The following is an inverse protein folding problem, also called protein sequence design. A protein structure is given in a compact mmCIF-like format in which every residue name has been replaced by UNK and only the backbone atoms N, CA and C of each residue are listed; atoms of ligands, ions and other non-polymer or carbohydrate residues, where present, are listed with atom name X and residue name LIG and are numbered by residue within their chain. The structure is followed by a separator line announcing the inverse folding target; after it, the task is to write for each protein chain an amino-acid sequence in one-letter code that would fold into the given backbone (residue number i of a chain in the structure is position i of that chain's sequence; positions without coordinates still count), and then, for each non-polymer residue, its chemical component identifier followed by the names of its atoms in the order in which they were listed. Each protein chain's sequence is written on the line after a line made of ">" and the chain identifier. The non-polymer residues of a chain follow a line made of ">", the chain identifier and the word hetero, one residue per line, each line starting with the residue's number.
data_IF_125265320868
#
_entry.id   IF_125265320868
#
_cell.length_a   1.000
_cell.length_b   1.000
_cell.length_c   1.000
_cell.angle_alpha   90.00
_cell.angle_beta   90.00
_cell.angle_gamma   90.00
#
_symmetry.space_group_name_H-M   'P 1'
#
loop_
_entity.id
_entity.type
_entity.pdbx_description
1 polymer ?
#
# COMPACT_ATOMS: atom_id res chain seq x y z
N UNK A 1 -47.57 -85.76 35.02
CA UNK A 1 -48.49 -84.64 35.54
C UNK A 1 -47.77 -82.99 34.74
N UNK A 2 -48.59 -82.40 34.08
CA UNK A 2 -48.76 -81.39 34.33
C UNK A 2 -48.64 -80.43 35.60
N UNK A 3 -47.96 -78.83 35.69
CA UNK A 3 -48.60 -77.78 34.55
C UNK A 3 -46.94 -77.15 35.07
N UNK A 4 -46.44 -76.31 33.69
CA UNK A 4 -46.61 -74.76 33.58
C UNK A 4 -45.67 -74.12 34.56
N UNK A 5 -44.78 -73.26 34.04
CA UNK A 5 -45.33 -71.73 33.22
C UNK A 5 -43.78 -71.05 33.12
N UNK A 6 -43.85 -70.26 31.93
CA UNK A 6 -43.33 -69.50 30.79
C UNK A 6 -42.49 -68.31 32.10
N UNK A 7 -41.45 -67.92 31.43
CA UNK A 7 -41.61 -66.56 30.67
C UNK A 7 -39.81 -66.62 30.72
N UNK A 8 -39.50 -66.61 29.65
CA UNK A 8 -38.10 -65.94 28.65
C UNK A 8 -38.68 -64.67 28.15
N UNK A 9 -38.84 -63.88 29.21
CA UNK A 9 -38.78 -62.18 28.00
C UNK A 9 -37.45 -61.48 28.41
N UNK A 10 -36.75 -61.37 27.35
CA UNK A 10 -35.55 -60.50 26.64
C UNK A 10 -36.29 -59.79 25.80
N UNK A 11 -36.78 -58.35 26.35
CA UNK A 11 -37.52 -57.20 25.59
C UNK A 11 -35.74 -56.71 25.26
N UNK A 12 -35.79 -56.56 23.68
CA UNK A 12 -36.31 -55.53 23.18
C UNK A 12 -36.00 -54.28 23.01
N UNK A 13 -34.75 -53.84 22.40
CA UNK A 13 -34.57 -52.18 21.56
C UNK A 13 -33.27 -51.42 23.32
N UNK A 14 -32.99 -50.75 22.78
CA UNK A 14 -31.93 -50.20 21.89
C UNK A 14 -30.46 -50.18 21.82
N UNK A 15 -29.80 -50.72 21.08
CA UNK A 15 -28.15 -50.80 20.66
C UNK A 15 -28.06 -49.31 20.35
N UNK A 16 -27.92 -48.15 21.48
CA UNK A 16 -27.41 -47.02 21.30
C UNK A 16 -26.28 -46.87 19.86
N UNK A 17 -26.59 -47.25 18.98
CA UNK A 17 -25.78 -46.59 17.91
C UNK A 17 -25.78 -45.15 17.98
N UNK A 18 -24.04 -44.94 18.91
CA UNK A 18 -23.51 -43.67 18.76
C UNK A 18 -22.99 -43.41 17.50
N UNK A 19 -24.17 -42.32 16.69
CA UNK A 19 -23.81 -42.55 15.80
C UNK A 19 -22.67 -41.04 15.78
N UNK A 20 -21.23 -41.60 15.50
CA UNK A 20 -20.25 -40.80 15.68
C UNK A 20 -20.38 -39.63 13.88
N UNK A 21 -20.72 -38.85 14.43
CA UNK A 21 -21.12 -37.57 13.52
C UNK A 21 -19.75 -37.43 13.38
N UNK A 22 -18.50 -38.12 12.45
CA UNK A 22 -17.25 -37.84 12.16
C UNK A 22 -17.78 -36.53 10.91
N UNK A 23 -18.03 -35.27 11.88
CA UNK A 23 -17.49 -33.95 10.71
C UNK A 23 -15.69 -34.54 10.60
N UNK A 24 -15.86 -35.12 9.48
CA UNK A 24 -14.59 -34.74 8.71
C UNK A 24 -14.45 -33.31 8.27
N UNK A 25 -13.81 -32.87 9.66
CA UNK A 25 -13.28 -31.71 9.20
C UNK A 25 -12.51 -31.80 8.13
N UNK A 26 -12.53 -31.69 7.17
CA UNK A 26 -11.49 -31.82 5.74
C UNK A 26 -11.09 -30.58 6.48
N UNK A 27 -9.72 -30.93 6.82
CA UNK A 27 -8.54 -30.12 6.94
C UNK A 27 -8.24 -29.62 5.32
N UNK A 28 -8.86 -28.24 5.33
CA UNK A 28 -8.73 -27.00 4.12
C UNK A 28 -6.84 -27.46 4.14
N UNK A 29 -6.42 -28.35 2.99
CA UNK A 29 -5.17 -28.38 3.22
C UNK A 29 -4.49 -27.65 1.85
N UNK A 30 -3.41 -26.53 2.62
CA UNK A 30 -3.00 -25.59 1.49
C UNK A 30 -2.62 -26.36 0.47
N UNK A 31 -3.05 -26.53 -0.68
CA UNK A 31 -2.26 -27.29 -1.95
C UNK A 31 -1.10 -25.97 -2.13
N UNK A 32 0.04 -26.63 -2.74
CA UNK A 32 0.81 -25.86 -3.72
C UNK A 32 0.76 -25.83 -5.49
N UNK A 33 0.28 -24.99 -6.05
CA UNK A 33 -0.21 -25.09 -7.29
C UNK A 33 1.02 -24.49 -8.37
N UNK A 34 1.75 -25.39 -9.34
CA UNK A 34 2.54 -24.55 -10.11
C UNK A 34 1.83 -23.69 -11.32
N UNK A 35 1.73 -22.94 -12.01
CA UNK A 35 0.93 -23.01 -13.27
C UNK A 35 1.90 -23.43 -14.80
N UNK A 36 0.74 -24.35 -15.17
CA UNK A 36 2.18 -25.04 -16.81
C UNK A 36 0.81 -24.72 -17.61
N UNK A 37 0.24 -24.00 -17.66
CA UNK A 37 -0.71 -23.38 -18.61
C UNK A 37 -0.19 -22.91 -20.04
N UNK A 38 -0.96 -22.41 -21.08
CA UNK A 38 -0.49 -21.90 -22.01
C UNK A 38 -0.49 -20.41 -21.93
N UNK A 39 -0.01 -19.53 -22.92
CA UNK A 39 0.14 -17.99 -22.94
C UNK A 39 -1.09 -17.86 -22.47
N UNK A 40 -1.86 -16.51 -21.23
CA UNK A 40 -2.87 -15.86 -21.69
C UNK A 40 -4.17 -17.14 -20.85
N UNK A 41 -3.74 -18.35 -20.60
CA UNK A 41 -4.43 -19.60 -20.22
C UNK A 41 -5.86 -18.70 -18.52
N UNK A 42 -6.58 -19.36 -18.91
CA UNK A 42 -7.68 -19.37 -17.93
C UNK A 42 -7.36 -19.79 -16.34
N UNK A 43 -7.39 -19.07 -15.26
CA UNK A 43 -7.07 -19.81 -14.31
C UNK A 43 -7.81 -20.44 -13.78
N UNK A 44 -9.01 -20.27 -14.17
CA UNK A 44 -10.21 -21.58 -13.86
C UNK A 44 -10.14 -23.19 -14.46
N UNK A 45 -8.88 -23.03 -15.71
CA UNK A 45 -9.17 -24.39 -16.36
C UNK A 45 -8.15 -25.09 -15.19
N UNK A 46 -8.45 -26.29 -14.62
CA UNK A 46 -7.88 -27.12 -13.97
C UNK A 46 -6.82 -27.91 -14.40
N UNK A 47 -6.71 -27.91 -15.84
CA UNK A 47 -5.18 -28.53 -16.23
C UNK A 47 -3.97 -27.84 -16.33
N UNK A 48 -4.61 -26.48 -16.57
CA UNK A 48 -3.61 -25.44 -16.29
C UNK A 48 -2.26 -25.02 -14.86
N UNK A 49 -2.86 -26.36 -13.91
CA UNK A 49 -2.04 -26.37 -12.74
C UNK A 49 -1.80 -27.80 -13.00
N UNK A 50 -0.65 -27.46 -11.70
CA UNK A 50 0.12 -29.24 -11.34
C UNK A 50 0.00 -29.07 -9.57
N UNK A 51 -0.42 -29.61 -8.99
CA UNK A 51 -1.91 -30.75 -9.28
C UNK A 51 -2.67 -30.08 -10.38
N UNK A 52 -3.34 -30.97 -11.00
CA UNK A 52 -4.39 -30.75 -11.82
C UNK A 52 -5.75 -30.09 -10.98
N UNK A 53 -6.38 -29.34 -10.97
CA UNK A 53 -7.19 -28.16 -10.18
C UNK A 53 -6.63 -27.12 -10.11
N UNK A 54 -8.34 -26.24 -9.91
CA UNK A 54 -8.52 -24.98 -9.68
C UNK A 54 -7.72 -24.31 -8.22
N UNK A 55 -6.74 -23.43 -8.04
CA UNK A 55 -5.82 -23.17 -6.47
C UNK A 55 -7.57 -21.86 -5.87
N UNK A 56 -7.20 -21.85 -4.93
CA UNK A 56 -8.79 -21.85 -4.17
C UNK A 56 -7.68 -20.80 -2.64
N UNK A 57 -8.49 -20.51 -1.91
CA UNK A 57 -8.33 -19.93 -0.65
C UNK A 57 -7.50 -19.35 0.08
N UNK A 58 -6.98 -20.47 -0.16
CA UNK A 58 -5.28 -21.01 0.89
C UNK A 58 -4.39 -21.59 0.81
N UNK A 59 -4.63 -21.68 -1.29
CA UNK A 59 -3.63 -22.43 -1.94
C UNK A 59 -2.29 -21.58 -1.99
N UNK A 60 -1.22 -21.46 -2.25
CA UNK A 60 -0.02 -21.06 -3.19
C UNK A 60 0.16 -21.45 -4.06
N UNK A 61 0.04 -20.57 -5.25
CA UNK A 61 0.45 -20.33 -6.93
C UNK A 61 1.90 -19.78 -6.72
N UNK A 62 2.50 -20.53 -8.16
CA UNK A 62 3.74 -20.27 -8.84
C UNK A 62 3.49 -20.28 -10.02
N UNK A 63 3.78 -19.05 -10.43
CA UNK A 63 4.00 -18.41 -11.83
C UNK A 63 4.95 -18.35 -12.21
N UNK A 64 5.32 -19.67 -13.33
CA UNK A 64 6.76 -19.82 -13.83
C UNK A 64 7.38 -18.68 -14.69
N UNK A 65 8.70 -18.46 -14.92
CA UNK A 65 9.08 -17.42 -16.37
C UNK A 65 8.88 -18.34 -17.85
N UNK A 66 8.33 -19.68 -18.13
CA UNK A 66 8.41 -19.72 -18.86
C UNK A 66 6.91 -20.06 -19.07
N UNK A 67 5.87 -19.70 -18.21
CA UNK A 67 4.33 -19.73 -18.10
C UNK A 67 3.98 -18.51 -18.87
N UNK A 68 3.63 -18.55 -19.88
CA UNK A 68 3.10 -16.86 -20.50
C UNK A 68 1.95 -16.15 -19.97
N UNK A 69 2.31 -15.33 -19.73
CA UNK A 69 1.19 -14.43 -19.12
C UNK A 69 -0.11 -14.75 -18.32
N UNK A 70 -0.30 -14.96 -17.34
CA UNK A 70 -1.98 -15.87 -16.80
C UNK A 70 -2.71 -15.00 -16.84
N UNK A 71 -4.03 -15.02 -17.37
CA UNK A 71 -4.88 -13.67 -17.59
C UNK A 71 -5.93 -14.54 -16.11
N UNK A 72 -6.28 -13.82 -15.14
CA UNK A 72 -6.20 -13.94 -14.02
C UNK A 72 -7.89 -13.01 -14.21
N UNK A 73 -8.70 -14.17 -14.48
CA UNK A 73 -10.43 -13.97 -14.07
C UNK A 73 -11.45 -14.60 -13.49
N UNK A 74 -11.70 -15.14 -11.92
CA UNK A 74 -12.02 -14.74 -11.21
C UNK A 74 -12.51 -13.89 -10.47
N UNK A 75 -13.50 -13.67 -9.67
CA UNK A 75 -14.76 -12.14 -9.63
C UNK A 75 -14.12 -12.27 -8.04
N UNK A 76 -14.01 -13.41 -6.98
CA UNK A 76 -13.71 -13.69 -5.83
C UNK A 76 -12.79 -14.78 -4.90
N UNK A 77 -11.64 -14.45 -5.84
CA UNK A 77 -10.83 -15.80 -4.77
C UNK A 77 -10.03 -14.93 -4.22
N UNK A 78 -9.23 -15.71 -3.02
CA UNK A 78 -8.73 -15.18 -2.06
C UNK A 78 -7.46 -16.51 -2.26
N UNK A 79 -6.40 -16.06 -2.15
CA UNK A 79 -4.55 -16.89 -1.88
C UNK A 79 -4.36 -16.58 -0.97
N UNK A 80 -3.69 -17.44 -0.67
CA UNK A 80 -2.43 -16.95 0.53
C UNK A 80 -1.23 -16.59 0.35
N UNK A 81 -0.38 -16.90 -0.86
CA UNK A 81 0.42 -16.27 -1.16
C UNK A 81 0.48 -16.97 -3.05
N UNK A 82 1.08 -15.66 -3.94
CA UNK A 82 1.36 -16.02 -5.00
C UNK A 82 3.14 -15.51 -5.41
N UNK A 83 3.43 -16.65 -6.04
CA UNK A 83 5.12 -15.90 -6.36
C UNK A 83 5.28 -16.11 -8.11
N UNK A 84 5.46 -14.87 -8.37
CA UNK A 84 5.67 -14.90 -10.24
C UNK A 84 7.20 -14.57 -10.02
N UNK A 85 7.62 -15.49 -11.15
CA UNK A 85 8.73 -15.56 -11.23
C UNK A 85 8.93 -15.63 -13.20
N UNK A 86 7.56 -15.73 -13.72
CA UNK A 86 7.14 -14.92 -15.35
C UNK A 86 6.39 -14.04 -15.27
N UNK A 87 5.34 -13.86 -16.30
CA UNK A 87 4.76 -12.53 -15.99
C UNK A 87 3.10 -13.23 -16.02
N UNK A 88 2.39 -12.16 -15.31
CA UNK A 88 0.97 -12.60 -14.61
C UNK A 88 0.46 -10.73 -15.11
N UNK A 89 -0.77 -11.70 -15.58
CA UNK A 89 -1.32 -10.19 -16.22
C UNK A 89 -2.53 -10.28 -15.28
N UNK A 90 -3.20 -8.80 -14.81
CA UNK A 90 -4.46 -9.44 -13.51
C UNK A 90 -5.45 -8.05 -14.16
N UNK A 91 -6.15 -8.57 -14.22
CA UNK A 91 -7.39 -7.58 -14.92
C UNK A 91 -8.56 -7.63 -14.42
N UNK A 92 -8.63 -8.18 -13.00
CA UNK A 92 -9.84 -8.38 -11.98
C UNK A 92 -9.12 -8.24 -10.43
N UNK A 93 -10.02 -7.69 -9.28
CA UNK A 93 -9.54 -7.53 -8.16
C UNK A 93 -9.54 -8.89 -7.63
N UNK A 94 -8.52 -9.02 -6.72
CA UNK A 94 -8.85 -10.44 -5.66
C UNK A 94 -7.70 -9.75 -4.20
N UNK A 95 -7.88 -10.81 -3.24
CA UNK A 95 -6.97 -10.79 -2.25
C UNK A 95 -6.15 -11.82 -2.19
N UNK A 96 -4.56 -11.27 -1.78
CA UNK A 96 -3.96 -12.14 -1.31
C UNK A 96 -3.63 -12.28 0.20
N UNK A 97 -3.71 -13.20 1.16
CA UNK A 97 -4.12 -12.81 2.73
C UNK A 97 -2.61 -13.00 3.05
N UNK A 98 -1.35 -13.73 2.47
CA UNK A 98 -0.13 -13.63 3.10
C UNK A 98 0.76 -12.37 1.57
N UNK A 99 1.56 -13.51 1.57
CA UNK A 99 2.52 -12.58 0.39
C UNK A 99 2.67 -12.34 -0.74
N UNK A 100 2.84 -11.86 -1.43
CA UNK A 100 3.30 -11.15 -3.26
C UNK A 100 4.54 -11.44 -3.31
N UNK A 101 5.32 -12.32 -3.88
CA UNK A 101 6.64 -12.62 -4.31
C UNK A 101 6.33 -12.53 -5.88
N UNK A 102 7.52 -11.29 -6.05
CA UNK A 102 7.54 -10.74 -7.73
C UNK A 102 8.83 -10.90 -7.89
N UNK A 103 9.60 -11.78 -8.37
CA UNK A 103 10.60 -11.96 -9.33
C UNK A 103 11.03 -12.12 -10.57
N UNK A 104 9.58 -11.90 -11.63
CA UNK A 104 9.62 -11.69 -12.74
C UNK A 104 8.73 -10.17 -13.21
N UNK A 105 7.56 -10.25 -13.52
CA UNK A 105 6.58 -9.00 -13.94
C UNK A 105 5.46 -9.41 -13.76
N UNK A 106 5.03 -8.48 -12.62
CA UNK A 106 3.17 -8.08 -12.35
C UNK A 106 2.57 -7.32 -12.91
N UNK A 107 1.67 -7.28 -13.69
CA UNK A 107 0.77 -6.13 -14.53
C UNK A 107 -0.37 -6.08 -14.37
N UNK A 108 -1.08 -5.41 -13.67
CA UNK A 108 -2.31 -4.96 -13.17
C UNK A 108 -2.84 -3.83 -14.03
N UNK A 109 -3.80 -4.31 -14.51
CA UNK A 109 -4.40 -3.32 -15.38
C UNK A 109 -6.15 -2.48 -14.46
N UNK A 110 -6.95 -1.53 -14.60
CA UNK A 110 -8.06 -1.11 -14.29
C UNK A 110 -8.45 -2.21 -12.75
N UNK A 111 -7.90 -2.44 -12.25
CA UNK A 111 -8.53 -2.90 -10.79
C UNK A 111 -7.57 -2.97 -9.44
N UNK A 112 -7.83 -3.20 -8.24
CA UNK A 112 -7.33 -3.17 -7.25
C UNK A 112 -6.68 -4.49 -6.36
N UNK A 113 -5.57 -4.92 -6.21
CA UNK A 113 -4.98 -6.07 -5.37
C UNK A 113 -4.44 -5.78 -3.96
N UNK A 114 -5.15 -6.36 -3.35
CA UNK A 114 -4.85 -6.43 -1.29
C UNK A 114 -4.00 -7.53 -1.48
N UNK A 115 -3.15 -7.11 -0.60
CA UNK A 115 -1.86 -8.10 0.35
C UNK A 115 -1.90 -7.80 1.48
N UNK A 116 -2.45 -8.94 2.25
CA UNK A 116 -2.33 -9.12 3.77
C UNK A 116 -0.64 -9.00 4.43
N UNK A 117 0.23 -9.78 3.30
CA UNK A 117 1.66 -9.38 4.27
C UNK A 117 2.43 -8.77 2.99
N UNK A 118 3.77 -9.51 2.81
CA UNK A 118 4.63 -8.95 2.52
C UNK A 118 4.64 -8.87 0.87
N UNK A 119 5.11 -7.95 0.44
CA UNK A 119 5.48 -7.62 -1.17
C UNK A 119 7.00 -7.35 -1.52
N UNK A 120 7.35 -8.34 -2.10
CA UNK A 120 8.69 -8.78 -2.32
C UNK A 120 9.50 -9.37 -3.16
N UNK A 121 10.82 -9.47 -3.57
CA UNK A 121 10.93 -10.31 -5.12
C UNK A 121 11.97 -9.44 -5.38
N UNK A 122 12.89 -9.99 -6.40
CA UNK A 122 13.70 -8.92 -7.47
C UNK A 122 12.92 -8.34 -8.80
N UNK A 123 11.66 -8.16 -9.00
CA UNK A 123 10.61 -8.51 -10.26
C UNK A 123 10.36 -6.83 -10.11
N UNK A 124 9.21 -6.78 -10.94
CA UNK A 124 8.43 -5.54 -11.48
C UNK A 124 7.00 -5.81 -11.08
N UNK A 125 6.45 -4.73 -10.24
CA UNK A 125 4.87 -4.72 -9.88
C UNK A 125 4.39 -3.08 -11.25
N UNK A 126 3.92 -3.69 -11.95
CA UNK A 126 3.21 -2.59 -13.57
C UNK A 126 1.93 -2.12 -12.81
N UNK A 127 1.64 -0.75 -12.75
CA UNK A 127 0.33 -0.42 -12.32
C UNK A 127 -0.39 0.38 -13.39
N UNK A 128 -1.60 0.18 -13.99
CA UNK A 128 -1.75 0.73 -15.13
C UNK A 128 -3.44 0.92 -15.00
N UNK A 129 -3.83 2.17 -14.35
CA UNK A 129 -4.69 2.32 -13.59
C UNK A 129 -5.45 1.64 -12.53
N UNK A 130 -4.50 1.05 -11.93
CA UNK A 130 -4.69 0.01 -10.69
C UNK A 130 -4.18 0.45 -9.45
N UNK A 131 -5.14 -0.10 -8.45
CA UNK A 131 -4.06 0.28 -7.15
C UNK A 131 -3.68 -1.00 -6.13
N UNK A 132 -2.20 -1.34 -5.56
CA UNK A 132 -1.66 -2.06 -5.18
C UNK A 132 -1.37 -1.72 -3.71
N UNK A 133 -2.86 -2.55 -2.51
CA UNK A 133 -2.90 -2.08 -1.00
C UNK A 133 -2.33 -3.21 -0.47
N UNK A 134 -1.14 -2.86 0.26
CA UNK A 134 -0.49 -4.16 1.22
C UNK A 134 -1.12 -4.04 2.91
N UNK A 135 -1.79 -4.01 3.55
CA UNK A 135 -2.99 -4.20 4.52
C UNK A 135 -2.55 -4.54 5.74
N UNK A 136 -1.36 -5.18 5.86
CA UNK A 136 -0.68 -5.55 6.85
C UNK A 136 0.06 -4.61 7.31
N UNK A 137 0.23 -3.52 8.61
CA UNK A 137 0.85 -3.08 9.78
C UNK A 137 2.32 -3.83 9.83
N UNK A 138 2.55 -5.30 9.66
CA UNK A 138 3.68 -5.50 9.72
C UNK A 138 4.23 -6.22 8.77
N UNK A 139 3.53 -5.74 7.24
CA UNK A 139 4.22 -6.01 5.98
C UNK A 139 5.21 -5.13 5.73
N UNK A 140 6.69 -5.60 4.78
CA UNK A 140 7.51 -5.07 4.48
C UNK A 140 7.11 -4.64 2.98
N UNK A 141 7.52 -3.73 1.96
CA UNK A 141 7.78 -4.09 0.87
C UNK A 141 9.69 -3.50 0.46
N UNK A 142 9.81 -4.69 -0.05
CA UNK A 142 11.71 -4.91 0.07
C UNK A 142 11.64 -5.92 -1.54
N UNK A 143 13.16 -5.10 -2.03
CA UNK A 143 13.36 -5.60 -2.88
C UNK A 143 13.22 -5.89 -4.28
N UNK A 144 11.56 -4.81 -4.34
CA UNK A 144 10.72 -4.90 -5.46
C UNK A 144 10.95 -3.23 -6.28
N UNK A 145 10.70 -4.04 -7.27
CA UNK A 145 10.49 -2.60 -8.58
C UNK A 145 8.73 -2.32 -8.17
N UNK A 146 8.54 -0.80 -8.22
CA UNK A 146 6.83 -0.58 -8.76
C UNK A 146 7.35 0.42 -9.63
N UNK A 147 6.09 0.42 -10.80
CA UNK A 147 6.15 1.01 -12.07
C UNK A 147 4.88 1.65 -12.02
N UNK A 148 5.01 2.84 -12.26
CA UNK A 148 3.69 3.70 -12.48
C UNK A 148 3.51 3.70 -13.92
N UNK A 149 2.48 3.42 -14.70
CA UNK A 149 2.23 3.62 -16.06
C UNK A 149 0.83 4.07 -16.33
N UNK A 150 0.60 4.84 -15.49
CA UNK A 150 -0.87 5.71 -15.38
C UNK A 150 -0.72 6.46 -14.88
N UNK A 151 -1.34 7.52 -14.51
CA UNK A 151 -1.69 9.03 -13.46
C UNK A 151 -2.55 8.42 -12.20
N UNK A 152 -3.74 7.66 -12.67
CA UNK A 152 -4.66 6.93 -11.95
C UNK A 152 -4.25 6.16 -11.47
N UNK A 153 -2.96 5.64 -11.36
CA UNK A 153 -2.30 4.49 -10.68
C UNK A 153 -1.81 4.79 -8.94
N UNK A 154 -1.90 3.59 -8.04
CA UNK A 154 -1.84 4.30 -6.55
C UNK A 154 -1.42 2.94 -5.91
N UNK A 155 -0.78 3.27 -5.15
CA UNK A 155 0.06 2.31 -4.11
C UNK A 155 -0.40 2.68 -2.62
N UNK A 156 -0.60 1.64 -1.89
CA UNK A 156 -1.10 2.05 -0.37
C UNK A 156 -0.36 1.03 0.21
N UNK A 157 0.48 1.94 1.84
CA UNK A 157 1.10 1.05 2.36
C UNK A 157 0.98 1.43 3.86
N UNK A 158 0.30 -0.25 4.39
CA UNK A 158 0.01 0.28 5.95
C UNK A 158 1.46 -0.19 6.55
N UNK A 159 2.18 -1.06 6.10
CA UNK A 159 3.77 -1.32 6.85
C UNK A 159 4.69 -0.77 6.18
N UNK A 160 6.04 -1.72 6.52
CA UNK A 160 7.54 -1.26 6.37
C UNK A 160 7.44 -0.54 4.92
N UNK A 161 9.00 0.16 4.50
CA UNK A 161 9.09 0.17 2.85
C UNK A 161 10.53 0.15 3.40
N UNK A 162 11.30 -0.92 2.30
CA UNK A 162 12.73 -0.54 2.67
C UNK A 162 13.10 0.59 2.11
N UNK A 163 14.69 0.71 2.18
CA UNK A 163 15.51 1.04 1.17
C UNK A 163 15.77 0.83 -0.10
N UNK A 164 15.29 -0.61 -0.27
CA UNK A 164 15.93 -0.99 -1.57
C UNK A 164 14.44 -1.26 -2.23
N UNK A 165 13.35 -0.39 -2.18
CA UNK A 165 12.11 -0.44 -3.14
C UNK A 165 12.97 0.12 -4.22
N UNK A 166 12.55 0.15 -5.27
CA UNK A 166 12.82 1.09 -6.34
C UNK A 166 10.92 1.54 -6.98
N UNK A 167 10.84 3.33 -7.56
CA UNK A 167 9.70 3.43 -7.44
C UNK A 167 10.07 4.20 -9.22
N UNK A 168 9.49 3.46 -10.04
CA UNK A 168 9.73 3.91 -11.44
C UNK A 168 8.71 5.08 -12.05
N UNK A 169 8.38 5.84 -12.49
CA UNK A 169 7.07 6.69 -13.08
C UNK A 169 6.61 7.35 -11.73
N UNK A 170 7.26 7.83 -10.58
CA UNK A 170 6.55 7.84 -9.34
C UNK A 170 6.14 9.32 -10.06
N UNK A 171 6.49 10.35 -10.98
CA UNK A 171 5.66 11.39 -11.32
C UNK A 171 4.55 11.27 -11.51
N UNK A 172 3.72 10.17 -11.61
CA UNK A 172 2.13 9.87 -12.23
C UNK A 172 1.52 9.79 -11.20
N UNK A 173 1.45 9.01 -9.94
CA UNK A 173 0.88 8.37 -8.96
C UNK A 173 0.06 8.89 -7.75
N UNK A 174 -0.57 8.46 -7.09
CA UNK A 174 -0.20 8.52 -5.71
C UNK A 174 0.23 7.12 -4.78
N UNK A 175 0.51 7.92 -4.00
CA UNK A 175 1.48 6.83 -2.74
C UNK A 175 1.23 7.29 -1.17
N UNK A 176 0.41 6.26 -0.84
CA UNK A 176 -0.33 6.63 0.73
C UNK A 176 0.39 5.99 1.47
N UNK A 177 0.81 6.36 2.74
CA UNK A 177 1.58 5.89 3.99
C UNK A 177 0.43 5.77 4.86
N UNK A 178 -0.32 4.47 4.66
CA UNK A 178 -1.13 4.34 5.47
C UNK A 178 -1.35 3.60 7.10
N UNK A 179 -0.31 3.44 7.38
CA UNK A 179 -0.01 2.57 8.52
C UNK A 179 -0.19 3.48 10.07
N UNK A 180 0.10 2.60 10.67
CA UNK A 180 -0.04 3.65 12.20
C UNK A 180 1.98 4.07 12.49
N UNK A 181 2.52 3.96 12.76
CA UNK A 181 4.05 4.12 13.09
C UNK A 181 4.53 3.81 11.79
N UNK A 182 5.20 4.77 10.69
CA UNK A 182 6.01 4.48 9.35
C UNK A 182 6.80 5.30 9.53
N UNK A 183 8.39 5.20 8.67
CA UNK A 183 9.02 5.28 7.85
C UNK A 183 8.70 5.87 6.40
N UNK A 184 9.00 7.07 6.55
CA UNK A 184 9.21 7.33 4.94
C UNK A 184 10.54 7.57 4.29
N UNK A 185 10.75 6.92 3.58
CA UNK A 185 11.82 6.55 2.47
C UNK A 185 12.03 8.09 1.37
N UNK A 186 13.51 8.57 1.63
CA UNK A 186 13.91 9.64 0.93
C UNK A 186 13.33 9.29 -0.51
N UNK A 187 12.44 9.09 -1.45
CA UNK A 187 12.39 9.78 -2.69
C UNK A 187 11.31 10.73 -3.19
N UNK A 188 11.51 10.96 -4.44
CA UNK A 188 10.62 11.14 -5.26
C UNK A 188 9.12 11.07 -5.29
N UNK A 189 8.14 11.40 -5.03
CA UNK A 189 6.65 11.39 -5.06
C UNK A 189 5.82 12.39 -6.19
N UNK A 190 5.01 12.34 -6.60
CA UNK A 190 3.98 12.73 -7.50
C UNK A 190 3.56 13.34 -6.17
N UNK A 191 2.03 12.34 -5.96
CA UNK A 191 1.59 12.63 -4.74
C UNK A 191 1.96 11.71 -4.02
N UNK A 192 1.80 12.38 -2.33
CA UNK A 192 2.37 12.03 -1.26
C UNK A 192 1.08 11.77 -0.30
N UNK A 193 0.41 11.31 0.09
CA UNK A 193 -0.83 11.30 1.45
C UNK A 193 -0.19 10.29 2.35
N UNK A 194 -0.31 10.96 3.51
CA UNK A 194 -0.17 10.43 4.94
C UNK A 194 -1.42 10.51 5.84
N UNK A 195 -1.65 9.35 6.08
CA UNK A 195 -2.60 8.82 6.82
C UNK A 195 -2.88 7.87 8.48
N UNK A 196 -3.47 7.70 8.93
CA UNK A 196 -3.13 6.91 9.98
C UNK A 196 -2.25 7.74 11.38
N UNK A 197 -1.14 7.00 12.23
CA UNK A 197 -0.36 7.67 13.05
C UNK A 197 0.63 8.14 11.96
N UNK A 198 1.62 8.44 13.30
CA UNK A 198 3.09 9.28 13.10
C UNK A 198 3.50 8.69 12.01
N UNK A 199 4.11 9.83 10.62
CA UNK A 199 5.15 9.20 9.51
C UNK A 199 6.23 10.05 10.37
N UNK A 200 7.49 9.51 9.71
CA UNK A 200 8.55 9.47 10.27
C UNK A 200 9.93 10.25 8.83
N UNK A 201 10.01 11.05 8.65
CA UNK A 201 10.84 10.90 7.19
C UNK A 201 12.30 10.39 7.62
N UNK A 202 12.89 9.37 6.83
CA UNK A 202 14.21 8.62 6.71
C UNK A 202 15.46 9.46 5.91
N UNK A 203 14.90 10.44 4.93
CA UNK A 203 15.87 11.00 4.30
C UNK A 203 14.91 12.15 4.36
N UNK A 204 15.20 12.96 3.10
CA UNK A 204 15.06 14.38 2.48
C UNK A 204 13.82 13.99 1.41
N UNK A 205 12.63 14.26 1.22
CA UNK A 205 11.62 14.11 0.23
C UNK A 205 11.76 14.99 -1.05
N UNK A 206 11.64 14.49 -2.36
CA UNK A 206 10.44 15.47 -2.94
C UNK A 206 9.24 14.94 -3.48
N UNK A 207 8.66 16.13 -3.56
CA UNK A 207 6.74 15.84 -3.79
C UNK A 207 6.42 16.75 -4.87
N UNK A 208 6.17 16.52 -6.09
CA UNK A 208 5.83 17.07 -7.12
C UNK A 208 4.91 18.02 -7.50
N UNK A 209 3.51 17.18 -7.10
CA UNK A 209 2.17 18.02 -6.94
C UNK A 209 1.46 18.23 -6.06
N UNK A 210 1.45 17.54 -4.91
CA UNK A 210 0.76 17.14 -3.13
C UNK A 210 1.38 16.49 -2.56
N UNK A 211 1.74 16.88 -1.46
CA UNK A 211 1.66 16.52 -0.28
C UNK A 211 0.61 16.77 0.62
N UNK A 212 -0.25 15.54 0.75
CA UNK A 212 -1.40 15.80 1.78
C UNK A 212 -1.24 15.20 3.18
N UNK A 213 -1.32 15.73 4.85
CA UNK A 213 -1.64 14.96 5.81
C UNK A 213 -2.90 14.96 6.21
N UNK A 214 -3.61 13.81 6.06
CA UNK A 214 -4.96 13.87 6.55
C UNK A 214 -4.80 13.90 8.17
N UNK A 215 -6.29 14.16 8.99
CA UNK A 215 -6.84 14.24 9.92
C UNK A 215 -6.08 13.22 10.91
N UNK A 216 -5.82 13.75 11.83
CA UNK A 216 -5.42 12.27 13.04
C UNK A 216 -3.91 12.15 12.55
N UNK A 217 -3.14 12.59 11.94
CA UNK A 217 -1.58 12.55 11.15
C UNK A 217 -0.47 13.18 11.51
N UNK A 218 0.04 12.39 12.20
CA UNK A 218 1.36 13.42 12.51
C UNK A 218 2.49 13.30 10.87
N UNK A 219 3.08 14.46 10.69
CA UNK A 219 4.23 14.00 10.11
C UNK A 219 5.50 14.61 10.60
N UNK A 220 6.51 13.93 10.71
CA UNK A 220 7.61 14.31 11.68
C UNK A 220 8.89 14.45 10.83
N UNK A 221 9.51 15.49 10.37
CA UNK A 221 10.51 15.75 9.95
C UNK A 221 12.14 14.79 10.35
N UNK A 222 11.59 14.32 11.69
CA UNK A 222 13.07 13.41 12.27
C UNK A 222 13.42 14.39 12.91
N UNK A 223 14.39 14.14 13.88
CA UNK A 223 15.75 14.32 14.23
C UNK A 223 16.84 15.05 13.68
N UNK A 224 16.61 14.11 12.90
CA UNK A 224 17.97 14.28 11.52
C UNK A 224 17.49 15.39 10.60
N UNK A 225 16.42 16.30 10.37
CA UNK A 225 15.98 18.17 10.35
C UNK A 225 15.93 17.61 8.29
N UNK A 226 15.19 16.79 8.07
CA UNK A 226 15.37 16.34 6.77
C UNK A 226 14.00 17.18 6.19
N UNK A 227 14.47 17.92 4.72
CA UNK A 227 13.91 18.56 4.09
C UNK A 227 12.85 18.32 3.28
N UNK A 228 11.67 18.64 3.36
CA UNK A 228 10.41 18.81 2.14
C UNK A 228 10.62 19.36 1.25
N UNK A 229 10.83 19.05 -0.34
CA UNK A 229 10.97 19.63 -1.39
C UNK A 229 9.68 19.57 -2.09
N UNK A 230 9.10 20.77 -2.75
CA UNK A 230 7.63 20.55 -3.21
C UNK A 230 7.77 21.75 -4.20
N UNK A 231 7.41 20.75 -5.52
CA UNK A 231 6.86 21.60 -6.56
C UNK A 231 5.38 21.95 -6.62
N UNK A 232 4.71 21.64 -5.32
CA UNK A 232 3.11 21.91 -5.57
C UNK A 232 2.42 22.02 -4.66
N UNK A 233 1.61 21.47 -3.85
CA UNK A 233 0.69 21.66 -2.66
C UNK A 233 0.96 21.21 -1.71
N UNK A 234 1.08 21.79 -0.42
CA UNK A 234 1.42 21.54 0.90
C UNK A 234 -0.28 21.11 1.98
N UNK A 235 -0.51 20.36 1.70
CA UNK A 235 -2.38 20.57 2.33
C UNK A 235 -2.06 20.17 4.02
N UNK A 236 -2.25 20.46 4.76
CA UNK A 236 -2.64 19.82 6.25
C UNK A 236 -3.91 19.92 6.57
N UNK A 237 -4.32 18.96 6.61
CA UNK A 237 -6.09 18.75 6.92
C UNK A 237 -6.54 18.97 8.55
N UNK A 238 -7.79 19.67 8.87
CA UNK A 238 -8.44 19.88 10.07
C UNK A 238 -7.55 18.42 11.37
N UNK A 239 -6.87 18.47 12.73
CA UNK A 239 -6.21 17.64 13.06
C UNK A 239 -5.34 16.85 12.93
N UNK A 240 -4.62 17.25 11.67
CA UNK A 240 -2.83 16.76 11.42
C UNK A 240 -2.30 17.24 12.24
N UNK A 241 -1.29 16.97 12.18
CA UNK A 241 -0.18 18.11 13.03
C UNK A 241 1.33 17.76 12.22
N UNK A 242 2.56 18.63 11.74
CA UNK A 242 3.49 18.75 11.05
C UNK A 242 4.32 19.63 12.11
N UNK A 243 5.49 18.85 12.52
CA UNK A 243 6.28 18.80 13.29
C UNK A 243 7.49 18.57 11.89
N UNK A 244 7.74 19.89 11.82
CA UNK A 244 9.28 20.56 10.69
C UNK A 244 10.44 20.13 11.51
N UNK A 245 10.77 19.89 13.31
CA UNK A 245 11.76 19.84 13.58
C UNK A 245 12.50 20.90 13.26
N UNK A 246 13.85 21.16 12.79
CA UNK A 246 14.73 21.98 12.16
C UNK A 246 15.14 21.51 10.69
N UNK A 247 13.95 20.89 9.99
CA UNK A 247 14.03 20.61 8.59
C UNK A 247 13.68 22.08 7.74
N UNK A 248 13.82 22.31 7.09
CA UNK A 248 13.22 23.35 5.94
C UNK A 248 12.47 22.78 4.84
N UNK A 249 11.16 23.27 4.83
CA UNK A 249 10.03 23.35 3.31
C UNK A 249 10.84 24.17 2.28
N UNK A 250 10.89 23.68 1.28
CA UNK A 250 11.45 24.47 -0.34
C UNK A 250 10.23 24.15 -1.22
N UNK A 251 9.98 25.29 -1.45
CA UNK A 251 8.66 25.18 -2.82
C UNK A 251 9.62 25.67 -3.78
N UNK A 252 9.78 24.92 -5.07
CA UNK A 252 10.30 25.19 -5.81
C UNK A 252 9.34 24.94 -7.31
N UNK A 253 9.97 25.19 -8.75
CA UNK A 253 9.51 24.48 -9.99
C UNK A 253 8.58 26.49 -10.19
N UNK A 254 8.12 26.04 -11.76
CA UNK A 254 7.28 27.06 -12.18
C UNK A 254 6.26 27.57 -12.06
N UNK A 255 5.63 26.56 -10.99
CA UNK A 255 3.81 26.35 -10.60
C UNK A 255 3.67 27.70 -9.77
N UNK A 256 2.59 27.93 -9.09
CA UNK A 256 1.58 28.62 -8.14
C UNK A 256 1.35 27.45 -7.07
N UNK A 257 2.20 27.02 -6.45
CA UNK A 257 2.17 25.81 -4.90
C UNK A 257 1.25 26.94 -4.16
N UNK A 258 -0.12 26.16 -3.10
CA UNK A 258 -0.32 26.21 -2.53
C UNK A 258 0.35 25.81 -0.49
N UNK A 259 0.38 26.43 0.24
CA UNK A 259 0.37 25.71 1.43
C UNK A 259 -1.19 26.23 2.45
N UNK A 260 -1.60 25.31 2.44
CA UNK A 260 -3.01 25.60 3.13
C UNK A 260 -3.17 24.51 4.73
N UNK A 261 -3.81 24.89 5.31
CA UNK A 261 -3.77 24.58 6.40
C UNK A 261 -5.11 25.17 7.02
N UNK A 262 -6.31 24.69 7.97
CA UNK A 262 -7.14 25.17 8.82
C UNK A 262 -6.37 25.68 9.96
N UNK A 263 -5.59 25.44 10.15
CA UNK A 263 -4.53 26.24 11.68
C UNK A 263 -3.43 26.91 11.27
N UNK A 264 -2.96 27.72 12.45
CA UNK A 264 -1.44 28.14 12.33
C UNK A 264 -0.48 26.44 12.19
N UNK A 265 0.21 27.16 10.54
CA UNK A 265 1.28 25.73 10.73
C UNK A 265 2.62 26.45 11.28
N UNK A 266 3.38 25.22 11.92
CA UNK A 266 4.80 25.59 12.15
C UNK A 266 5.71 25.63 11.70
N UNK A 267 6.73 25.99 10.85
CA UNK A 267 7.62 25.68 10.21
C UNK A 267 9.04 25.98 10.85
N UNK A 268 10.23 25.76 10.40
CA UNK A 268 11.33 25.97 11.01
C UNK A 268 12.30 26.86 9.83
N UNK A 269 12.37 26.31 8.82
CA UNK A 269 12.68 27.32 7.64
C UNK A 269 11.63 27.08 6.76
N UNK A 270 11.66 28.06 5.89
CA UNK A 270 11.05 28.60 4.99
C UNK A 270 11.32 28.81 3.48
N UNK A 271 11.77 28.23 2.48
CA UNK A 271 12.35 28.92 0.94
C UNK A 271 11.25 28.77 -0.16
N UNK A 272 11.27 29.79 -0.56
CA UNK A 272 10.36 29.72 -2.46
C UNK A 272 11.91 30.31 -3.28
N UNK A 273 11.70 29.17 -4.01
CA UNK A 273 12.73 29.32 -4.80
C UNK A 273 12.54 29.37 -6.74
N UNK A 274 13.20 29.97 -7.13
CA UNK A 274 12.69 29.87 -8.68
C UNK A 274 11.56 31.36 -8.87
N UNK A 275 11.02 30.80 -10.25
CA UNK A 275 10.13 31.99 -10.37
C UNK A 275 9.01 31.43 -9.82
N UNK A 276 8.30 30.18 -8.53
CA UNK A 276 7.49 30.39 -8.16
C UNK A 276 7.39 30.81 -7.33
N UNK A 277 5.18 31.29 -7.38
CA UNK A 277 4.39 32.33 -6.68
C UNK A 277 3.72 31.31 -5.60
N UNK A 278 4.76 31.24 -4.41
CA UNK A 278 3.60 30.63 -3.29
C UNK A 278 2.41 31.14 -2.96
N UNK A 279 1.17 30.38 -3.01
CA UNK A 279 -0.11 30.72 -2.30
C UNK A 279 -0.09 29.99 -1.14
N UNK A 280 -0.58 31.38 0.41
CA UNK A 280 -0.41 30.79 1.57
C UNK A 280 -1.80 31.07 2.47
N UNK A 281 -2.33 29.92 2.76
CA UNK A 281 -3.59 30.76 3.11
C UNK A 281 -3.79 29.97 4.23
N UNK A 282 -3.05 29.99 5.43
CA UNK A 282 -2.41 29.94 6.99
C UNK A 282 -2.03 30.60 7.66
N UNK A 283 -1.87 30.85 8.72
CA UNK A 283 -1.03 31.64 9.26
C UNK A 283 0.23 31.13 9.39
N UNK A 284 1.27 31.58 9.69
CA UNK A 284 2.89 31.00 9.81
C UNK A 284 3.09 30.93 11.10
N UNK A 285 4.12 30.58 12.01
CA UNK A 285 4.83 30.64 12.86
C UNK A 285 6.42 30.02 12.74
N UNK A 286 7.25 30.52 12.02
CA UNK A 286 8.59 30.44 11.10
C UNK A 286 9.89 30.32 11.92
N UNK A 287 10.10 29.49 13.21
CA UNK A 287 11.12 29.63 14.05
C UNK A 287 12.75 29.71 13.60
N UNK A 288 13.01 29.68 12.14
CA UNK A 288 13.90 29.54 11.31
C UNK A 288 13.78 30.84 10.32
N UNK A 289 14.47 30.69 9.50
CA UNK A 289 14.47 31.80 8.21
C UNK A 289 13.26 31.70 7.11
N UNK A 290 13.08 32.60 6.18
CA UNK A 290 12.27 32.86 5.32
C UNK A 290 13.22 33.19 3.88
N UNK A 291 13.18 32.42 3.16
CA UNK A 291 14.16 32.77 1.86
C UNK A 291 13.70 32.51 0.66
N UNK A 292 13.41 33.95 -0.40
CA UNK A 292 13.08 34.52 -1.43
C UNK A 292 13.72 34.53 -2.46
N UNK A 293 13.89 33.37 -3.39
CA UNK A 293 14.86 33.41 -4.25
C UNK A 293 14.38 34.80 -5.51
N UNK A 294 15.43 34.98 -6.11
CA UNK A 294 15.39 36.21 -7.32
C UNK A 294 13.93 35.65 -8.23
N UNK A 295 12.66 36.68 -7.98
CA UNK A 295 11.62 36.64 -9.14
C UNK A 295 10.69 35.26 -8.30
N UNK A 296 10.78 34.71 -7.04
CA UNK A 296 9.97 34.10 -6.37
C UNK A 296 8.92 35.18 -5.80
N UNK A 297 7.37 34.53 -5.47
CA UNK A 297 5.97 35.49 -4.84
C UNK A 297 5.78 34.94 -3.78
N UNK A 298 5.72 35.61 -2.54
CA UNK A 298 5.53 34.99 -1.37
C UNK A 298 3.99 35.66 -0.96
N UNK A 299 2.77 35.31 -1.36
CA UNK A 299 1.65 35.66 -1.06
C UNK A 299 1.24 35.06 0.26
N UNK A 300 1.18 35.82 1.05
CA UNK A 300 0.46 35.59 2.37
C UNK A 300 -1.01 35.92 2.30
N UNK A 301 -1.93 36.81 1.70
CA UNK A 301 -2.75 37.34 1.86
C UNK A 301 -3.23 37.86 2.69
N UNK A 302 -3.89 38.15 3.76
CA UNK A 302 -4.49 38.74 4.80
C UNK A 302 -3.52 37.70 6.21
N UNK A 303 -2.87 36.72 5.96
CA UNK A 303 -2.62 35.77 7.06
C UNK A 303 -1.34 36.27 8.25
N UNK A 304 -1.25 35.82 9.33
CA UNK A 304 -0.70 36.12 10.39
C UNK A 304 0.90 35.48 10.06
N UNK A 305 1.96 36.11 9.82
CA UNK A 305 3.22 35.40 9.39
C UNK A 305 4.18 35.77 10.09
N UNK A 306 4.70 34.93 11.32
CA UNK A 306 5.70 34.90 12.41
C UNK A 306 6.82 34.52 12.02
N UNK A 307 8.47 35.01 12.02
CA UNK A 307 9.47 35.11 11.86
C UNK A 307 10.26 35.48 12.72
N UNK A 308 11.07 34.42 13.51
CA UNK A 308 12.17 34.36 14.31
C UNK A 308 13.44 34.48 14.08
N UNK A 309 13.11 34.03 12.68
CA UNK A 309 15.32 34.84 11.79
C UNK A 309 14.77 35.13 11.24
N UNK A 310 15.67 35.36 10.00
CA UNK A 310 16.04 36.17 9.04
C UNK A 310 15.14 35.98 7.52
N UNK A 311 14.58 36.94 6.70
CA UNK A 311 13.75 37.02 5.85
C UNK A 311 14.13 37.91 4.73
#
# INVERSE_FOLDING_TARGET
>A
MKKGIDVIRTSRYSLNAILILFFVVQGLSQTKYLYNGPFSGGWDITTNWIPNGAPGALDTVIIASNAGGLKYVPSSVYLLKITATGSLNISTPFAITDSLVVDGIVTMQDNTITVGGNVNGSGTVILSQSTLTATSQTASFENVSIDFNSSLSSLNIAGAVSSTISIANSNQSTITYNGSFQNIPGLTYNRLRLSGQTKTLSSNITVLTELEILANTTLDASISNHNITLSGNLILNSGSVFNPRNGSIIFTGNGNPTLTSPVEVHLFNLQVNGSTSLTNTAALDIDGNVLLADNSVFNSGSNLIKVAGDW
#
